data_IF_724950625267
#
_entry.id   IF_724950625267
#
_cell.length_a   1.000
_cell.length_b   1.000
_cell.length_c   1.000
_cell.angle_alpha   90.00
_cell.angle_beta   90.00
_cell.angle_gamma   90.00
#
_symmetry.space_group_name_H-M   'P 1'
#
loop_
_entity.id
_entity.type
_entity.pdbx_description
1 polymer ?
#
# COMPACT_ATOMS: atom_id res chain seq x y z
N UNK A 1 -57.45 40.95 -10.44
CA UNK A 1 -56.35 41.78 -9.22
C UNK A 1 -56.54 40.73 -8.18
N UNK A 2 -57.34 40.82 -6.70
CA UNK A 2 -57.23 39.93 -6.10
C UNK A 2 -56.57 38.49 -5.73
N UNK A 3 -57.27 37.72 -6.88
CA UNK A 3 -57.13 36.27 -7.06
C UNK A 3 -55.80 35.76 -7.32
N UNK A 4 -55.43 37.12 -8.64
CA UNK A 4 -53.81 36.50 -9.57
C UNK A 4 -53.14 36.86 -8.74
N UNK A 5 -53.03 37.68 -7.60
CA UNK A 5 -51.98 37.94 -6.65
C UNK A 5 -51.49 36.77 -5.95
N UNK A 6 -53.02 36.37 -5.37
CA UNK A 6 -52.71 34.74 -4.46
C UNK A 6 -52.33 33.84 -5.02
N UNK A 7 -52.55 33.71 -6.58
CA UNK A 7 -52.18 32.57 -7.09
C UNK A 7 -50.52 32.94 -7.31
N UNK A 8 -49.67 33.74 -7.89
CA UNK A 8 -49.10 33.91 -7.72
C UNK A 8 -47.83 33.72 -6.24
N UNK A 9 -48.11 34.45 -5.39
CA UNK A 9 -47.75 33.92 -4.24
C UNK A 9 -47.29 32.43 -3.87
N UNK A 10 -48.36 31.32 -4.46
CA UNK A 10 -48.66 30.13 -4.07
C UNK A 10 -47.36 29.33 -5.15
N UNK A 11 -47.34 29.94 -6.31
CA UNK A 11 -46.37 29.72 -7.21
C UNK A 11 -45.06 29.62 -6.63
N UNK A 12 -44.37 30.97 -6.17
CA UNK A 12 -43.41 31.53 -5.43
C UNK A 12 -43.23 30.46 -4.56
N UNK A 13 -43.98 30.16 -3.56
CA UNK A 13 -43.42 29.17 -2.73
C UNK A 13 -43.50 27.86 -2.82
N UNK A 14 -44.22 27.59 -3.87
CA UNK A 14 -43.83 25.97 -4.37
C UNK A 14 -42.45 26.13 -5.00
N UNK A 15 -41.92 26.89 -6.11
CA UNK A 15 -40.78 26.57 -6.97
C UNK A 15 -39.24 27.10 -5.60
N UNK A 16 -40.16 27.73 -4.13
CA UNK A 16 -38.99 27.69 -3.39
C UNK A 16 -38.63 26.59 -2.83
N UNK A 17 -40.04 25.61 -2.47
CA UNK A 17 -39.86 24.20 -1.70
C UNK A 17 -39.09 23.04 -3.11
N UNK A 18 -38.69 23.33 -4.28
CA UNK A 18 -38.31 22.61 -4.88
C UNK A 18 -37.14 22.66 -4.96
N UNK A 19 -36.71 24.07 -5.44
CA UNK A 19 -35.18 24.33 -4.50
C UNK A 19 -34.04 24.16 -3.52
N UNK A 20 -34.95 24.22 -2.55
CA UNK A 20 -34.48 23.47 -1.13
C UNK A 20 -34.21 21.87 -0.94
N UNK A 21 -34.95 21.19 -1.84
CA UNK A 21 -35.70 19.59 -2.21
C UNK A 21 -34.02 19.28 -2.80
N UNK A 22 -34.24 19.75 -4.40
CA UNK A 22 -32.77 19.83 -5.33
C UNK A 22 -31.12 20.30 -4.47
N UNK A 23 -31.28 21.54 -3.60
CA UNK A 23 -30.35 21.60 -3.21
C UNK A 23 -29.74 20.38 -1.76
N UNK A 24 -31.08 20.01 -0.99
CA UNK A 24 -31.05 18.95 -0.09
C UNK A 24 -30.24 17.54 -0.53
N UNK A 25 -30.53 17.29 -2.25
CA UNK A 25 -30.53 16.08 -2.44
C UNK A 25 -29.39 16.29 -3.49
N UNK A 26 -28.63 17.34 -3.79
CA UNK A 26 -27.33 17.41 -3.78
C UNK A 26 -26.08 17.10 -3.07
N UNK A 27 -26.53 18.31 -1.85
CA UNK A 27 -25.37 17.86 -0.57
C UNK A 27 -25.08 16.62 0.04
N UNK A 28 -26.73 15.63 -0.58
CA UNK A 28 -26.40 14.62 0.15
C UNK A 28 -26.15 13.49 -0.58
N UNK A 29 -26.35 13.86 -1.58
CA UNK A 29 -25.50 12.75 -2.91
C UNK A 29 -23.91 13.08 -2.65
N UNK A 30 -23.86 14.57 -2.84
CA UNK A 30 -22.05 14.54 -2.48
C UNK A 30 -21.47 14.18 -1.38
N UNK A 31 -22.01 14.25 -0.24
CA UNK A 31 -21.67 13.49 1.34
C UNK A 31 -21.38 12.23 0.90
N UNK A 32 -22.71 11.23 0.18
CA UNK A 32 -22.64 9.91 0.39
C UNK A 32 -21.35 9.74 -0.82
N UNK A 33 -20.87 10.26 -1.83
CA UNK A 33 -20.11 10.35 -2.56
C UNK A 33 -18.49 10.15 -2.08
N UNK A 34 -18.73 11.18 -1.28
CA UNK A 34 -17.50 11.82 -0.77
C UNK A 34 -17.08 10.70 0.64
N UNK A 35 -17.94 9.89 0.95
CA UNK A 35 -17.97 8.90 2.10
C UNK A 35 -17.21 7.66 0.97
N UNK A 36 -18.22 7.67 0.19
CA UNK A 36 -17.66 6.37 -0.67
C UNK A 36 -15.82 6.32 -0.95
N UNK A 37 -15.70 7.48 -1.62
CA UNK A 37 -14.61 7.66 -1.98
C UNK A 37 -13.56 7.61 -1.33
N UNK A 38 -14.11 8.24 0.31
CA UNK A 38 -13.09 8.40 1.32
C UNK A 38 -12.80 6.47 1.85
N UNK A 39 -13.45 5.65 2.00
CA UNK A 39 -14.11 4.22 2.55
C UNK A 39 -12.94 3.74 1.49
N UNK A 40 -13.27 3.64 0.05
CA UNK A 40 -12.52 3.25 -0.81
C UNK A 40 -10.84 3.19 -0.68
N UNK A 41 -10.53 4.61 -0.22
CA UNK A 41 -9.12 5.22 -0.25
C UNK A 41 -8.66 4.50 0.99
N UNK A 42 -9.67 4.51 2.38
CA UNK A 42 -8.82 3.46 3.23
C UNK A 42 -8.37 2.44 3.20
N UNK A 43 -9.04 1.55 2.40
CA UNK A 43 -9.30 0.41 2.66
C UNK A 43 -8.01 0.05 1.35
N UNK A 44 -7.85 0.77 0.23
CA UNK A 44 -6.68 0.51 -0.52
C UNK A 44 -5.27 0.71 0.54
N UNK A 45 -5.14 1.95 1.07
CA UNK A 45 -3.94 2.50 2.26
C UNK A 45 -3.63 1.10 3.09
N UNK A 46 -4.94 0.81 3.75
CA UNK A 46 -5.00 -0.66 4.73
C UNK A 46 -4.59 -1.63 4.33
N UNK A 47 -4.69 -2.10 3.33
CA UNK A 47 -4.21 -3.24 2.14
C UNK A 47 -2.78 -3.14 2.21
N UNK A 48 -2.34 -1.31 1.39
CA UNK A 48 -1.06 -1.62 1.20
C UNK A 48 0.09 -1.82 2.13
N UNK A 49 -0.77 -1.04 3.50
CA UNK A 49 0.19 -1.27 4.71
C UNK A 49 0.35 -2.55 5.12
N UNK A 50 -0.84 -3.42 4.86
CA UNK A 50 -0.55 -4.79 5.80
C UNK A 50 0.52 -5.33 4.48
N UNK A 51 0.31 -5.45 3.49
CA UNK A 51 1.74 -5.73 2.83
C UNK A 51 2.79 -5.76 2.69
N UNK A 52 2.94 -4.12 3.01
CA UNK A 52 4.04 -3.52 3.50
C UNK A 52 4.73 -4.33 5.23
N UNK A 53 3.77 -4.10 5.80
CA UNK A 53 3.65 -5.27 7.19
C UNK A 53 4.48 -5.96 7.11
N UNK A 54 4.07 -7.26 6.49
CA UNK A 54 4.39 -8.38 6.00
C UNK A 54 5.40 -8.78 5.68
N UNK A 55 5.64 -8.03 4.61
CA UNK A 55 7.16 -8.16 3.59
C UNK A 55 7.93 -7.85 4.49
N UNK A 56 8.32 -6.53 5.67
CA UNK A 56 9.17 -6.30 6.70
C UNK A 56 8.93 -7.22 7.51
N UNK A 57 8.29 -7.92 8.18
CA UNK A 57 8.17 -9.73 8.60
C UNK A 57 9.55 -10.37 8.20
N UNK A 58 8.71 -10.72 6.96
CA UNK A 58 9.28 -11.39 5.56
C UNK A 58 10.93 -11.53 5.78
N UNK A 59 11.14 -9.93 5.43
CA UNK A 59 12.32 -9.52 5.42
C UNK A 59 12.91 -9.57 6.19
N UNK A 60 12.65 -9.33 7.97
CA UNK A 60 13.64 -9.43 9.13
C UNK A 60 13.98 -11.23 9.11
N UNK A 61 12.40 -11.95 8.54
CA UNK A 61 12.93 -13.04 9.01
C UNK A 61 14.49 -14.21 8.52
N UNK A 62 13.94 -13.77 7.69
CA UNK A 62 14.87 -14.59 5.98
C UNK A 62 16.62 -13.36 6.24
N UNK A 63 16.44 -12.48 6.52
CA UNK A 63 17.95 -11.86 7.34
C UNK A 63 18.11 -12.25 7.75
N UNK A 64 17.85 -12.40 9.11
CA UNK A 64 18.48 -12.94 9.98
C UNK A 64 18.99 -14.88 9.86
N UNK A 65 18.31 -15.33 9.23
CA UNK A 65 18.52 -16.72 8.69
C UNK A 65 19.49 -16.94 7.84
N UNK A 66 19.86 -15.68 6.82
CA UNK A 66 21.02 -15.25 6.11
C UNK A 66 22.07 -14.87 6.91
N UNK A 67 22.23 -14.01 8.31
CA UNK A 67 23.27 -13.72 8.99
C UNK A 67 23.38 -15.06 9.76
N UNK A 68 22.26 -16.05 9.94
CA UNK A 68 22.72 -17.03 11.41
C UNK A 68 23.63 -18.16 10.43
N UNK A 69 23.49 -18.59 9.19
CA UNK A 69 23.84 -19.82 8.18
C UNK A 69 24.33 -18.97 7.06
N UNK A 70 25.15 -17.74 6.92
CA UNK A 70 25.86 -17.79 5.93
C UNK A 70 26.87 -18.59 4.93
N UNK A 71 27.19 -19.53 5.45
CA UNK A 71 27.82 -20.47 4.58
C UNK A 71 26.77 -21.45 4.11
N UNK A 72 26.01 -21.13 3.92
CA UNK A 72 24.69 -22.37 3.55
C UNK A 72 24.48 -21.53 1.77
N UNK A 73 24.95 -20.03 2.08
CA UNK A 73 24.22 -19.02 0.61
C UNK A 73 25.36 -19.18 -0.17
N UNK A 74 25.86 -19.21 -1.32
CA UNK A 74 26.35 -19.10 -2.49
C UNK A 74 26.58 -17.43 -3.16
N UNK A 75 27.31 -16.77 -3.44
CA UNK A 75 27.64 -16.19 -4.43
C UNK A 75 26.39 -16.11 -5.06
N UNK A 76 25.33 -14.91 -5.64
CA UNK A 76 24.85 -14.84 -6.94
C UNK A 76 22.94 -14.55 -5.85
N UNK A 77 22.37 -14.53 -6.91
CA UNK A 77 20.95 -14.68 -7.21
C UNK A 77 20.53 -15.72 -6.69
N UNK A 78 19.22 -15.92 -5.29
CA UNK A 78 18.61 -16.82 -4.87
C UNK A 78 17.25 -16.31 -4.62
N UNK A 79 16.33 -16.69 -5.33
CA UNK A 79 14.84 -16.88 -5.34
C UNK A 79 14.19 -18.26 -4.74
N UNK A 80 13.14 -17.47 -3.85
CA UNK A 80 12.51 -18.27 -2.87
C UNK A 80 11.00 -17.94 -2.87
N UNK A 81 10.54 -18.78 -3.89
CA UNK A 81 8.81 -19.04 -3.62
C UNK A 81 7.94 -19.18 -2.62
N UNK A 82 7.51 -18.01 -1.88
CA UNK A 82 6.61 -18.85 -0.32
C UNK A 82 5.17 -18.97 -0.90
N UNK A 83 4.28 -18.77 0.41
CA UNK A 83 2.78 -19.35 -0.03
C UNK A 83 2.03 -17.61 -0.56
N UNK A 84 1.19 -17.77 -1.07
CA UNK A 84 -0.12 -16.93 -1.37
C UNK A 84 0.70 -15.64 -2.42
N UNK A 85 1.97 -16.09 -3.59
CA UNK A 85 2.27 -15.44 -4.53
C UNK A 85 3.24 -14.72 -3.86
N UNK A 86 4.21 -14.51 -2.46
CA UNK A 86 5.09 -13.85 -1.91
C UNK A 86 6.34 -14.95 -2.71
N UNK A 87 7.51 -13.89 -3.07
CA UNK A 87 8.51 -13.97 -3.14
C UNK A 87 9.42 -13.53 -2.44
N UNK A 88 11.03 -14.28 -2.19
CA UNK A 88 11.75 -13.40 -1.19
C UNK A 88 12.74 -13.45 -3.09
N UNK A 89 14.06 -12.55 -3.33
CA UNK A 89 14.80 -12.24 -3.70
C UNK A 89 16.18 -12.14 -2.78
N UNK A 90 17.21 -12.58 -2.87
CA UNK A 90 18.55 -12.60 -1.79
C UNK A 90 19.47 -12.83 -3.54
N UNK A 91 20.60 -11.94 -2.86
CA UNK A 91 21.61 -11.04 -3.91
C UNK A 91 22.88 -11.09 -3.08
N UNK A 92 23.98 -12.13 -2.97
CA UNK A 92 24.86 -11.55 -2.48
C UNK A 92 25.96 -11.58 -3.14
N UNK A 93 26.70 -10.84 -3.02
CA UNK A 93 27.86 -9.92 -3.77
C UNK A 93 28.95 -10.08 -2.65
N UNK A 94 30.13 -10.47 -3.27
CA UNK A 94 31.68 -10.37 -2.44
C UNK A 94 31.99 -8.69 -2.55
N UNK A 95 32.27 -8.40 -0.90
CA UNK A 95 32.75 -7.05 -1.00
C UNK A 95 34.23 -6.67 -1.49
N UNK A 96 34.23 -5.86 -2.79
CA UNK A 96 35.59 -5.70 -3.24
C UNK A 96 36.58 -5.29 -2.38
N UNK A 97 36.98 -6.07 -1.41
CA UNK A 97 38.33 -5.21 -0.63
C UNK A 97 39.00 -6.14 0.02
N UNK A 98 40.24 -5.81 -0.33
CA UNK A 98 41.44 -6.89 0.06
C UNK A 98 41.86 -6.73 1.85
N UNK A 99 40.24 -7.51 2.39
CA UNK A 99 40.74 -7.58 3.50
C UNK A 99 40.33 -9.21 3.79
N UNK A 100 40.91 -10.21 5.05
CA UNK A 100 41.87 -11.42 4.65
C UNK A 100 40.22 -12.15 5.28
N UNK A 101 39.48 -11.65 5.48
CA UNK A 101 37.76 -11.93 6.01
C UNK A 101 36.59 -11.51 4.73
N UNK A 102 36.38 -13.11 4.11
CA UNK A 102 35.50 -12.76 3.29
C UNK A 102 33.78 -12.25 3.43
N UNK A 103 33.94 -10.68 3.58
CA UNK A 103 32.70 -9.98 3.41
C UNK A 103 32.00 -10.41 2.94
N UNK A 104 30.43 -9.77 2.43
CA UNK A 104 29.59 -9.88 1.51
C UNK A 104 28.55 -9.11 1.47
N UNK A 105 27.68 -8.52 0.65
CA UNK A 105 27.01 -7.43 0.98
C UNK A 105 25.66 -8.18 0.44
N UNK A 106 24.92 -8.11 1.20
CA UNK A 106 23.41 -9.30 0.93
C UNK A 106 21.99 -8.18 0.81
N UNK A 107 21.72 -8.14 -0.46
CA UNK A 107 20.59 -7.65 -0.75
C UNK A 107 19.65 -8.69 -0.74
N UNK A 108 18.25 -8.45 0.04
CA UNK A 108 17.06 -9.11 0.25
C UNK A 108 15.65 -7.77 -0.30
N UNK A 109 15.49 -8.25 -1.26
CA UNK A 109 13.95 -8.04 -1.61
C UNK A 109 12.16 -8.90 -1.55
N UNK A 110 11.68 -8.82 -0.95
CA UNK A 110 10.52 -9.38 -0.81
C UNK A 110 9.28 -8.93 -1.66
N UNK A 111 8.40 -9.32 -2.31
CA UNK A 111 7.94 -8.90 -3.53
C UNK A 111 6.37 -9.82 -3.47
N UNK A 112 5.17 -9.39 -3.67
CA UNK A 112 3.91 -10.14 -4.19
C UNK A 112 3.59 -9.47 -5.04
N UNK A 113 3.30 -10.87 -5.90
CA UNK A 113 2.96 -11.06 -7.56
C UNK A 113 3.37 -9.98 -8.63
N UNK A 114 5.15 -10.19 -8.46
CA UNK A 114 6.01 -8.79 -8.58
C UNK A 114 6.55 -7.93 -8.81
N UNK A 115 5.38 -7.23 -7.71
CA UNK A 115 5.52 -5.67 -7.00
C UNK A 115 6.25 -6.07 -5.78
N UNK A 116 7.64 -5.37 -5.77
CA UNK A 116 8.20 -4.62 -4.81
C UNK A 116 7.60 -4.21 -3.31
N UNK A 117 7.23 -5.02 -2.18
CA UNK A 117 7.28 -3.72 -0.97
C UNK A 117 7.99 -3.77 -0.11
N UNK A 118 9.60 -4.40 0.26
CA UNK A 118 10.33 -4.11 0.81
C UNK A 118 12.09 -4.60 0.44
N UNK A 119 12.80 -4.07 0.41
CA UNK A 119 14.26 -4.44 0.13
C UNK A 119 15.09 -3.61 1.08
N UNK A 120 15.91 -4.62 1.43
CA UNK A 120 16.59 -4.43 2.54
C UNK A 120 19.09 -4.96 2.07
N UNK A 121 19.35 -4.25 2.39
CA UNK A 121 20.81 -4.34 2.39
C UNK A 121 21.76 -4.76 3.56
N UNK A 122 22.38 -5.40 3.82
CA UNK A 122 23.38 -5.57 5.25
C UNK A 122 24.51 -5.95 4.43
N UNK A 123 25.52 -5.85 5.06
CA UNK A 123 26.77 -6.89 4.90
C UNK A 123 26.76 -8.10 6.14
N UNK A 124 27.46 -9.38 5.46
CA UNK A 124 27.64 -10.35 6.54
C UNK A 124 29.19 -10.74 6.00
N UNK A 125 29.71 -11.13 7.67
CA UNK A 125 30.81 -11.73 7.40
C UNK A 125 30.99 -13.20 7.23
N UNK A 126 31.45 -13.80 6.50
CA UNK A 126 31.48 -15.27 6.10
C UNK A 126 32.96 -15.86 6.69
N UNK A 127 33.18 -16.39 7.69
CA UNK A 127 34.25 -16.88 8.41
C UNK A 127 34.13 -18.71 7.99
#
# INVERSE_FOLDING_TARGET
>A
MRQELLCNKKTIEKGFILVEVAVGLGIGLGIILFLHTLLLKITQINQETKYKMQAHYIAQQYMEQVVAYSKLYEVGTHRIDLEESWEVTIVIEPVQQNTSIGTYNVGLTVSLDKKAYMSLVTIVLKE
#
